data_IF_916221374538
#
_entry.id   IF_916221374538
#
_cell.length_a   1.000
_cell.length_b   1.000
_cell.length_c   1.000
_cell.angle_alpha   90.00
_cell.angle_beta   90.00
_cell.angle_gamma   90.00
#
_symmetry.space_group_name_H-M   'P 1'
#
loop_
_entity.id
_entity.type
_entity.pdbx_description
1 polymer ?
#
# COMPACT_ATOMS: atom_id res chain seq x y z
N UNK A 1 26.50 12.21 -5.49
CA UNK A 1 25.87 11.49 -4.34
C UNK A 1 24.65 10.86 -5.54
N UNK A 2 24.23 9.35 -4.82
CA UNK A 2 23.29 8.57 -5.87
C UNK A 2 21.98 9.53 -5.24
N UNK A 3 21.45 10.54 -6.34
CA UNK A 3 20.04 10.56 -5.90
C UNK A 3 18.81 9.80 -5.82
N UNK A 4 18.55 10.16 -5.01
CA UNK A 4 16.99 9.52 -4.78
C UNK A 4 16.25 9.26 -5.76
N UNK A 5 15.39 8.12 -6.01
CA UNK A 5 14.87 7.50 -6.92
C UNK A 5 13.45 7.63 -6.53
N UNK A 6 12.69 7.99 -7.08
CA UNK A 6 11.02 7.48 -6.73
C UNK A 6 10.24 6.36 -7.35
N UNK A 7 10.08 5.58 -6.72
CA UNK A 7 9.41 4.07 -7.37
C UNK A 7 7.76 4.03 -7.15
N UNK A 8 7.58 3.72 -7.80
CA UNK A 8 5.75 2.76 -7.90
C UNK A 8 5.93 1.45 -7.39
N UNK A 9 5.49 0.86 -6.43
CA UNK A 9 5.47 -0.33 -5.86
C UNK A 9 4.13 -1.03 -6.25
N UNK A 10 4.00 -1.98 -6.26
CA UNK A 10 2.73 -2.68 -5.99
C UNK A 10 2.84 -3.90 -5.37
N UNK A 11 1.79 -3.83 -4.36
CA UNK A 11 1.72 -4.60 -3.32
C UNK A 11 0.47 -5.63 -3.24
N UNK A 12 0.21 -6.86 -3.34
CA UNK A 12 -0.80 -7.82 -3.23
C UNK A 12 -1.52 -8.05 -1.59
N UNK A 13 -2.74 -7.90 -1.24
CA UNK A 13 -3.14 -8.87 -0.06
C UNK A 13 -3.72 -9.65 -0.40
N UNK A 14 -2.85 -11.11 -0.42
CA UNK A 14 -3.52 -12.82 -0.43
C UNK A 14 -5.12 -12.66 0.46
N UNK A 15 -5.74 -12.79 -0.51
CA UNK A 15 -7.28 -12.78 0.78
C UNK A 15 -7.60 -14.72 0.52
N UNK A 16 -7.80 -15.09 1.94
CA UNK A 16 -8.10 -16.50 2.29
C UNK A 16 -9.79 -16.93 2.69
N UNK A 17 -10.57 -15.77 2.66
CA UNK A 17 -11.78 -15.72 3.28
C UNK A 17 -12.62 -15.93 2.07
N UNK A 18 -12.23 -16.74 1.02
CA UNK A 18 -13.16 -17.10 -0.20
C UNK A 18 -14.05 -18.06 0.21
N UNK A 19 -15.77 -17.07 -0.21
CA UNK A 19 -16.93 -18.19 0.36
C UNK A 19 -16.84 -19.27 -0.67
N UNK A 20 -17.19 -20.58 -0.46
CA UNK A 20 -17.46 -21.47 -0.90
C UNK A 20 -18.51 -21.32 -2.23
N UNK A 21 -19.55 -20.62 -2.06
CA UNK A 21 -20.86 -20.21 -2.61
C UNK A 21 -20.30 -19.40 -3.81
N UNK A 22 -19.73 -18.18 -3.45
CA UNK A 22 -19.07 -17.29 -4.35
C UNK A 22 -18.14 -17.61 -5.23
N UNK A 23 -17.25 -18.24 -4.92
CA UNK A 23 -15.97 -18.46 -5.39
C UNK A 23 -14.54 -17.75 -4.62
N UNK A 24 -13.21 -18.40 -5.25
CA UNK A 24 -12.25 -17.57 -4.80
C UNK A 24 -11.99 -15.90 -4.69
N UNK A 25 -11.83 -15.79 -3.18
CA UNK A 25 -12.02 -13.92 -3.78
C UNK A 25 -10.89 -13.08 -4.63
N UNK A 26 -10.71 -12.74 -4.81
CA UNK A 26 -9.59 -11.95 -5.91
C UNK A 26 -8.18 -11.38 -4.49
N UNK A 27 -7.03 -11.50 -4.89
CA UNK A 27 -6.66 -10.40 -4.43
C UNK A 27 -6.47 -9.42 -4.23
N UNK A 28 -6.71 -8.50 -3.69
CA UNK A 28 -6.53 -6.83 -3.13
C UNK A 28 -4.68 -6.15 -4.11
N UNK A 29 -5.14 -5.28 -4.66
CA UNK A 29 -4.12 -4.85 -5.36
C UNK A 29 -3.77 -3.29 -4.91
N UNK A 30 -2.92 -2.84 -4.18
CA UNK A 30 -2.80 -1.92 -3.71
C UNK A 30 -0.99 -1.07 -4.51
N UNK A 31 -1.16 -0.15 -4.62
CA UNK A 31 0.19 0.72 -4.87
C UNK A 31 0.55 1.84 -4.06
N UNK A 32 1.88 2.05 -4.44
CA UNK A 32 2.10 3.60 -3.06
C UNK A 32 3.58 4.02 -4.16
N UNK A 33 3.68 4.72 -3.61
CA UNK A 33 5.11 5.61 -4.05
C UNK A 33 6.66 4.73 -3.15
N UNK A 34 7.46 4.64 -3.43
CA UNK A 34 9.05 4.53 -2.42
C UNK A 34 10.10 5.20 -2.97
N UNK A 35 10.80 6.47 -1.82
CA UNK A 35 11.89 7.16 -2.56
C UNK A 35 13.09 6.13 -2.11
N UNK A 36 14.04 5.83 -3.09
CA UNK A 36 14.84 4.77 -3.23
C UNK A 36 15.94 4.87 -3.96
N UNK A 37 17.10 4.25 -3.25
CA UNK A 37 18.38 4.48 -4.50
C UNK A 37 17.94 3.53 -5.72
N UNK A 38 17.56 2.60 -5.38
CA UNK A 38 16.96 1.47 -6.33
C UNK A 38 16.50 0.76 -6.14
N UNK A 39 16.02 -0.30 -7.01
CA UNK A 39 14.43 -0.74 -6.99
C UNK A 39 14.60 -2.00 -6.44
N UNK A 40 15.34 -2.78 -5.56
CA UNK A 40 15.33 -3.95 -4.97
C UNK A 40 15.28 -2.93 -3.11
N UNK A 41 15.85 -2.07 -3.07
CA UNK A 41 15.56 -1.28 -1.95
C UNK A 41 14.00 -0.45 -1.61
N UNK A 42 13.49 0.13 -2.61
CA UNK A 42 12.37 -0.08 -3.16
C UNK A 42 10.83 -0.72 -2.57
N UNK A 43 11.72 -1.94 -2.98
CA UNK A 43 10.93 -3.55 -2.81
C UNK A 43 10.68 -3.92 -1.48
N UNK A 44 12.16 -3.46 -0.90
CA UNK A 44 12.34 -3.82 0.52
C UNK A 44 11.61 -2.88 1.45
N UNK A 45 11.83 -1.70 1.37
CA UNK A 45 11.19 -0.37 2.34
C UNK A 45 9.69 -0.89 2.42
N UNK A 46 8.92 -1.25 0.59
CA UNK A 46 7.76 -1.12 0.71
C UNK A 46 6.99 -2.33 1.46
N UNK A 47 8.25 -3.46 1.57
CA UNK A 47 7.16 -4.83 2.55
C UNK A 47 7.92 -4.33 4.19
N UNK A 48 8.76 -3.96 4.04
CA UNK A 48 9.07 -3.63 5.89
C UNK A 48 7.84 -2.88 6.16
N UNK A 49 7.49 -1.65 5.22
CA UNK A 49 6.30 -0.68 6.16
C UNK A 49 4.89 -1.36 5.76
N UNK A 50 4.88 -2.42 5.05
CA UNK A 50 3.28 -2.77 4.81
C UNK A 50 3.23 -4.00 5.91
N UNK A 51 4.59 -4.14 6.41
CA UNK A 51 4.24 -5.64 7.47
C UNK A 51 4.10 -4.90 9.35
N UNK A 52 4.97 -3.57 8.84
CA UNK A 52 4.84 -2.61 10.32
C UNK A 52 3.06 -2.18 10.41
N UNK A 53 2.88 -1.99 9.37
CA UNK A 53 1.02 -1.27 9.31
C UNK A 53 0.62 -2.79 9.70
N UNK A 54 0.74 -4.11 9.24
CA UNK A 54 -0.52 -5.02 9.49
C UNK A 54 0.32 -5.28 11.05
N UNK A 55 1.45 -5.24 11.46
CA UNK A 55 1.41 -5.68 13.13
C UNK A 55 0.70 -4.35 14.06
N UNK A 56 0.98 -3.27 13.61
CA UNK A 56 0.35 -2.01 14.18
C UNK A 56 -1.01 -2.27 14.58
N UNK A 57 -1.15 -1.95 16.15
CA UNK A 57 -2.98 -1.80 16.25
C UNK A 57 -3.53 -0.83 15.37
N UNK A 58 -4.54 -1.32 14.72
CA UNK A 58 -5.49 -0.04 14.20
C UNK A 58 -5.70 0.93 15.04
N UNK A 59 -6.05 2.61 14.81
CA UNK A 59 -6.27 3.27 15.47
C UNK A 59 -7.06 4.17 15.04
N UNK A 60 -8.84 3.66 14.99
CA UNK A 60 -9.77 4.18 14.32
C UNK A 60 -10.45 5.92 15.34
N UNK A 61 -10.51 5.99 16.57
CA UNK A 61 -10.59 6.99 17.17
C UNK A 61 -9.59 7.04 18.85
N UNK A 62 -9.21 8.40 19.04
CA UNK A 62 -8.40 8.15 19.74
C UNK A 62 -8.87 8.13 21.60
N UNK A 63 -8.26 6.62 22.06
CA UNK A 63 -8.20 5.80 23.22
C UNK A 63 -9.17 5.27 22.88
N UNK A 64 -9.30 4.44 22.11
CA UNK A 64 -10.31 2.98 21.58
C UNK A 64 -8.96 2.23 20.91
N UNK A 65 -8.63 1.10 21.77
CA UNK A 65 -7.42 0.47 20.77
C UNK A 65 -8.32 -0.72 19.98
N UNK A 66 -8.12 -0.71 19.07
CA UNK A 66 -8.75 -1.94 18.12
C UNK A 66 -7.25 -2.48 17.81
N UNK A 67 -7.75 -3.88 17.55
CA UNK A 67 -6.91 -5.09 17.23
C UNK A 67 -6.28 -4.29 15.99
N UNK A 68 -4.68 -4.99 15.65
CA UNK A 68 -3.91 -5.27 14.11
C UNK A 68 -4.67 -5.85 13.18
N UNK A 69 -4.28 -5.63 11.90
CA UNK A 69 -5.01 -6.30 11.14
C UNK A 69 -4.36 -8.02 11.08
N UNK A 70 -3.41 -8.09 12.24
CA UNK A 70 -2.75 -9.55 12.17
C UNK A 70 -3.92 -10.09 13.15
N UNK A 71 -4.00 -9.43 14.29
CA UNK A 71 -4.94 -9.96 15.14
C UNK A 71 -6.60 -10.36 14.43
N UNK A 72 -6.94 -9.73 13.57
CA UNK A 72 -8.30 -9.91 12.96
C UNK A 72 -7.99 -10.79 11.49
N UNK A 73 -6.50 -12.03 11.73
CA UNK A 73 -6.39 -12.60 10.87
C UNK A 73 -6.29 -12.48 9.46
N UNK A 74 -5.75 -11.01 8.94
CA UNK A 74 -5.58 -10.69 7.66
C UNK A 74 -4.23 -11.01 7.20
N UNK A 75 -4.06 -11.15 5.83
CA UNK A 75 -2.48 -11.46 5.24
C UNK A 75 -1.82 -10.32 5.24
N UNK A 76 -0.99 -10.25 5.45
CA UNK A 76 0.37 -9.12 5.26
C UNK A 76 0.20 -8.99 4.05
N UNK A 77 0.45 -8.11 3.42
CA UNK A 77 0.59 -7.16 1.89
C UNK A 77 2.26 -7.60 1.97
N UNK A 78 1.87 -8.45 0.58
CA UNK A 78 3.52 -8.26 -0.50
C UNK A 78 3.82 -7.47 -1.27
N UNK A 79 4.78 -6.84 -1.44
CA UNK A 79 5.39 -6.05 -2.43
C UNK A 79 5.97 -7.04 -3.78
N UNK A 80 5.10 -7.15 -4.36
CA UNK A 80 5.60 -7.76 -5.82
C UNK A 80 6.80 -7.45 -7.05
N UNK A 81 6.67 -5.88 -6.66
CA UNK A 81 7.39 -5.36 -7.61
C UNK A 81 7.12 -3.93 -7.38
N UNK A 82 8.52 -3.06 -8.20
CA UNK A 82 8.16 -1.50 -8.57
C UNK A 82 9.34 -1.19 -9.80
N UNK A 83 8.68 -0.22 -9.84
CA UNK A 83 8.75 0.41 -11.15
C UNK A 83 9.79 1.91 -11.24
N UNK A 84 10.81 2.38 -11.27
CA UNK A 84 11.32 3.71 -11.57
C UNK A 84 10.19 4.68 -12.14
N UNK A 85 9.99 5.76 -11.58
CA UNK A 85 8.88 6.59 -12.26
C UNK A 85 9.82 7.92 -12.32
N UNK A 86 9.35 9.01 -12.43
CA UNK A 86 9.71 10.40 -12.99
C UNK A 86 9.18 11.21 -11.74
N UNK A 87 9.61 12.62 -11.73
CA UNK A 87 9.70 13.07 -10.98
C UNK A 87 7.69 13.60 -11.19
N UNK A 88 7.58 14.04 -12.56
CA UNK A 88 6.06 14.23 -13.09
C UNK A 88 5.04 13.49 -12.97
N UNK A 89 5.96 11.72 -13.13
CA UNK A 89 4.74 10.81 -12.49
C UNK A 89 4.37 10.88 -11.11
N UNK A 90 5.23 11.03 -10.43
CA UNK A 90 5.13 11.09 -9.08
C UNK A 90 4.23 12.34 -8.51
N UNK A 91 4.14 13.36 -9.39
CA UNK A 91 3.76 14.61 -8.60
C UNK A 91 2.01 14.09 -9.15
N UNK A 92 2.36 13.52 -10.37
CA UNK A 92 0.91 13.18 -10.85
C UNK A 92 0.12 12.23 -9.48
N UNK A 93 0.60 11.28 -9.50
CA UNK A 93 0.47 10.36 -8.53
C UNK A 93 -0.23 11.24 -7.17
N UNK A 94 0.77 11.93 -6.66
CA UNK A 94 0.08 12.59 -5.26
C UNK A 94 -0.72 13.45 -5.41
N UNK A 95 -0.91 14.30 -6.37
CA UNK A 95 -2.10 14.94 -6.62
C UNK A 95 -3.24 14.26 -6.74
N UNK A 96 -3.32 12.99 -7.37
CA UNK A 96 -4.42 12.27 -7.36
C UNK A 96 -5.01 11.54 -5.90
N UNK A 97 -3.63 11.47 -5.44
CA UNK A 97 -4.13 10.68 -4.09
C UNK A 97 -4.53 11.85 -2.51
N UNK A 98 -4.03 13.55 -2.72
CA UNK A 98 -4.24 14.60 -1.72
C UNK A 98 -5.40 15.22 -2.62
N UNK A 99 -5.95 15.18 -3.84
CA UNK A 99 -7.17 16.13 -4.11
C UNK A 99 -8.17 15.02 -4.01
N UNK A 100 -9.25 15.55 -2.75
CA UNK A 100 -9.95 15.24 -3.19
C UNK A 100 -10.97 15.54 -4.29
N UNK A 101 -11.60 14.19 -4.72
CA UNK A 101 -12.68 14.51 -5.96
C UNK A 101 -13.48 15.14 -5.87
N UNK A 102 -13.58 16.56 -6.14
CA UNK A 102 -14.22 17.30 -6.48
C UNK A 102 -15.52 16.74 -7.38
N UNK A 103 -16.44 16.31 -6.92
CA UNK A 103 -17.47 16.17 -7.64
C UNK A 103 -18.06 17.46 -8.08
N UNK A 104 -18.54 17.43 -9.25
CA UNK A 104 -18.45 18.34 -10.00
C UNK A 104 -20.46 18.79 -9.27
N UNK A 105 -20.79 19.07 -8.36
CA UNK A 105 -22.12 19.87 -8.24
C UNK A 105 -21.74 20.64 -7.57
N UNK A 106 -22.21 21.32 -9.10
CA UNK A 106 -22.53 22.96 -8.99
C UNK A 106 -23.37 23.29 -8.06
#
# INVERSE_FOLDING_TARGET
MAGMKWYKVWLVVPRTDGDAENGPCEPEWWNDMEQAPDEETAVRQANEKARRQWEEPNQYEPGVEAPSDREMGQECPICTGAAEVTDEEYAEWKREMEEPVELPFG
#
